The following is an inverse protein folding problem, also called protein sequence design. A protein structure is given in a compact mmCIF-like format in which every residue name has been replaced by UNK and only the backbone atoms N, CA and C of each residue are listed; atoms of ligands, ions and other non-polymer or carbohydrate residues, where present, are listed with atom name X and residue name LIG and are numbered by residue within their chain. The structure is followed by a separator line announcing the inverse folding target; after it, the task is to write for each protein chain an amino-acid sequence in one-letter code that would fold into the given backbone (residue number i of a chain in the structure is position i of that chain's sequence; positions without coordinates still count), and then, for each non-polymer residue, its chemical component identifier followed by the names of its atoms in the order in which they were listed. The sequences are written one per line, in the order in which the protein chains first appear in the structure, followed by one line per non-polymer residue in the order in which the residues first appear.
data_IF_573941773922
#
_entry.id   IF_573941773922
#
_cell.length_a   1.000
_cell.length_b   1.000
_cell.length_c   1.000
_cell.angle_alpha   90.00
_cell.angle_beta   90.00
_cell.angle_gamma   90.00
#
_symmetry.space_group_name_H-M   'P 1'
#
loop_
_entity.id
_entity.type
_entity.pdbx_description
1 polymer ?
#
# COMPACT_ATOMS: atom_id res chain seq x y z
N UNK A 1 11.55 -0.61 5.18
CA UNK A 1 10.53 -0.53 4.71
C UNK A 1 9.60 -2.20 4.03
N UNK A 2 10.00 -2.98 3.66
CA UNK A 2 10.06 -4.11 3.56
C UNK A 2 9.47 -5.14 4.83
N UNK A 3 9.96 -5.02 6.00
CA UNK A 3 8.96 -5.32 6.92
C UNK A 3 8.24 -4.93 7.31
N UNK A 4 8.12 -3.64 7.35
CA UNK A 4 6.81 -2.97 7.77
C UNK A 4 5.83 -2.92 7.17
N UNK A 5 5.78 -3.04 6.06
CA UNK A 5 4.54 -3.58 5.30
C UNK A 5 4.11 -4.91 5.12
N UNK A 6 5.06 -5.82 5.57
CA UNK A 6 4.79 -6.90 5.57
C UNK A 6 3.75 -7.44 7.30
N UNK A 7 4.33 -6.48 7.57
CA UNK A 7 3.57 -6.45 9.25
C UNK A 7 2.08 -6.15 9.28
N UNK A 8 2.53 -4.49 8.95
CA UNK A 8 0.99 -3.96 8.12
C UNK A 8 0.07 -5.24 7.61
N UNK A 9 0.95 -5.81 6.45
CA UNK A 9 -0.68 -6.77 5.81
C UNK A 9 -1.16 -8.04 6.39
N UNK A 10 -0.22 -8.35 7.40
CA UNK A 10 -0.62 -9.48 8.56
C UNK A 10 -1.27 -8.70 9.42
N UNK A 11 -1.60 -8.15 10.12
CA UNK A 11 -1.84 -7.10 10.72
C UNK A 11 -3.55 -6.14 10.01
N UNK A 12 -3.98 -6.38 9.26
CA UNK A 12 -4.59 -5.30 8.17
C UNK A 12 -4.64 -4.06 8.68
N UNK A 13 -3.67 -3.76 9.04
CA UNK A 13 -3.41 -1.67 9.04
C UNK A 13 -3.77 -1.12 8.00
N UNK A 14 -4.67 -0.21 7.67
CA UNK A 14 -4.14 0.90 6.81
C UNK A 14 -2.88 1.61 7.20
N UNK A 15 -2.24 2.23 5.70
CA UNK A 15 -1.37 2.95 6.11
C UNK A 15 -1.37 4.23 5.37
N UNK A 16 -0.56 5.04 5.80
CA UNK A 16 -0.52 6.28 4.71
C UNK A 16 0.69 6.73 4.47
N UNK A 17 0.89 7.04 2.92
CA UNK A 17 2.18 7.34 2.40
C UNK A 17 1.81 8.41 2.26
N UNK A 18 3.19 9.07 2.06
CA UNK A 18 3.51 10.10 0.74
C UNK A 18 4.26 9.05 -0.40
N UNK A 19 3.62 9.62 -1.74
CA UNK A 19 4.30 8.75 -2.95
C UNK A 19 4.87 9.52 -3.70
N UNK A 20 5.84 9.37 -4.45
CA UNK A 20 6.28 9.73 -5.87
C UNK A 20 5.82 9.19 -6.86
N UNK A 21 4.82 10.14 -7.44
CA UNK A 21 3.69 9.40 -8.80
C UNK A 21 4.62 10.37 -9.89
N UNK A 22 4.41 9.63 -11.29
CA UNK A 22 5.44 9.88 -11.80
C UNK A 22 5.09 11.28 -12.63
N UNK A 23 3.36 11.26 -12.74
CA UNK A 23 3.37 12.48 -13.68
C UNK A 23 2.15 13.67 -12.30
N UNK A 24 2.39 13.33 -11.19
CA UNK A 24 1.52 13.98 -9.97
C UNK A 24 2.27 14.98 -9.30
N UNK A 25 3.77 14.38 -8.68
CA UNK A 25 4.45 14.75 -7.94
C UNK A 25 4.39 13.63 -6.97
N UNK A 26 4.30 14.69 -5.38
CA UNK A 26 4.06 13.44 -4.20
C UNK A 26 2.49 13.95 -4.18
N UNK A 27 2.00 12.68 -3.88
CA UNK A 27 1.47 12.48 -3.57
C UNK A 27 0.61 11.95 -1.82
N UNK A 28 -0.14 11.88 -1.14
CA UNK A 28 -0.36 11.11 -0.02
C UNK A 28 -1.66 10.41 0.15
N UNK A 29 -1.92 8.98 0.09
CA UNK A 29 -2.43 8.39 -0.06
C UNK A 29 -3.14 7.41 1.43
N UNK A 30 -4.25 6.81 1.19
CA UNK A 30 -4.22 5.71 2.85
C UNK A 30 -4.59 4.29 1.39
N UNK A 31 -3.66 3.67 1.99
CA UNK A 31 -3.73 2.04 1.17
C UNK A 31 -4.19 1.01 2.55
N UNK A 32 -4.54 0.12 1.53
CA UNK A 32 -4.55 -1.15 2.15
C UNK A 32 -4.06 -2.08 1.68
N UNK A 33 -2.37 -2.69 2.21
CA UNK A 33 -1.76 -3.47 1.50
C UNK A 33 -2.31 -4.58 1.85
N UNK A 34 -2.01 -5.26 0.66
CA UNK A 34 -2.24 -6.80 0.41
C UNK A 34 -1.44 -7.51 0.30
N UNK A 35 -0.36 -7.49 -1.08
CA UNK A 35 0.90 -8.30 -1.22
C UNK A 35 1.85 -7.63 -1.88
N UNK A 36 3.19 -8.13 -0.96
CA UNK A 36 4.45 -7.90 -1.21
C UNK A 36 4.94 -8.82 -2.47
N UNK A 37 5.85 -8.00 -3.45
CA UNK A 37 6.56 -8.83 -4.32
C UNK A 37 7.48 -8.29 -5.46
N UNK A 38 7.87 -9.14 -6.43
CA UNK A 38 9.29 -8.26 -6.38
C UNK A 38 9.08 -8.31 -7.87
N UNK A 39 9.66 -7.26 -8.72
CA UNK A 39 9.19 -7.15 -10.02
C UNK A 39 10.23 -6.25 -10.80
N UNK A 40 11.36 -6.42 -11.61
CA UNK A 40 12.13 -6.30 -12.13
C UNK A 40 13.26 -5.92 -11.49
N UNK A 41 13.56 -6.92 -10.24
CA UNK A 41 14.72 -6.12 -9.07
C UNK A 41 14.17 -5.36 -8.10
N UNK A 42 12.76 -4.93 -8.35
CA UNK A 42 12.30 -4.12 -7.37
C UNK A 42 11.20 -4.32 -6.61
N UNK A 43 10.94 -4.00 -5.20
CA UNK A 43 9.77 -4.16 -4.10
C UNK A 43 8.65 -3.42 -4.41
N UNK A 44 7.23 -4.54 -4.83
CA UNK A 44 6.58 -3.86 -4.46
C UNK A 44 5.45 -3.94 -3.79
N UNK A 45 4.12 -3.13 -3.65
CA UNK A 45 3.59 -3.27 -3.01
C UNK A 45 1.92 -3.48 -3.78
N UNK A 46 1.07 -4.21 -3.47
CA UNK A 46 0.02 -4.02 -4.48
C UNK A 46 -1.24 -3.85 -2.90
N UNK A 47 -2.19 -2.90 -3.34
CA UNK A 47 -2.52 -2.70 -2.23
C UNK A 47 -3.68 -1.60 -2.54
N UNK A 48 -5.00 -1.41 -2.32
CA UNK A 48 -6.05 -0.91 -2.22
C UNK A 48 -5.70 0.71 -1.88
N UNK A 49 -5.91 1.52 -2.57
CA UNK A 49 -6.22 3.30 -2.62
C UNK A 49 -7.05 3.38 -2.59
N UNK A 50 -7.34 4.09 -1.72
CA UNK A 50 -8.52 4.85 -1.10
C UNK A 50 -8.92 6.30 -1.98
N UNK A 51 -7.66 7.04 -2.57
CA UNK A 51 -7.75 8.12 -3.25
C UNK A 51 -7.99 7.81 -4.61
N UNK A 52 -7.86 6.56 -5.07
CA UNK A 52 -8.47 6.17 -6.66
C UNK A 52 -9.76 5.21 -6.41
N UNK A 53 -9.53 4.75 -5.10
CA UNK A 53 -10.82 3.73 -5.34
C UNK A 53 -10.56 2.50 -5.56
N UNK A 54 -9.39 1.78 -5.65
CA UNK A 54 -9.13 0.70 -6.85
C UNK A 54 -7.75 0.24 -6.48
N UNK A 55 -7.48 -1.28 -6.50
CA UNK A 55 -6.12 -1.69 -6.61
C UNK A 55 -5.43 -0.77 -7.47
N UNK A 56 -3.98 -0.52 -6.98
CA UNK A 56 -2.77 -0.01 -7.30
C UNK A 56 -2.07 -0.67 -6.37
N UNK A 57 -0.84 -0.45 -7.75
CA UNK A 57 0.53 -1.13 -7.25
C UNK A 57 1.64 0.01 -6.99
N UNK A 58 2.49 0.18 -5.91
CA UNK A 58 3.28 1.13 -5.37
C UNK A 58 4.50 0.07 -5.34
N UNK A 59 5.62 1.05 -6.39
CA UNK A 59 6.83 0.70 -6.17
C UNK A 59 7.46 1.25 -4.37
N UNK A 60 8.29 0.80 -3.61
CA UNK A 60 8.59 1.05 -2.23
C UNK A 60 9.39 1.81 -2.38
N UNK A 61 10.48 1.71 -3.34
CA UNK A 61 11.68 3.39 -3.38
C UNK A 61 10.99 4.95 -3.88
N UNK A 62 9.55 4.23 -4.04
CA UNK A 62 9.00 5.72 -4.71
C UNK A 62 8.27 6.09 -3.36
N UNK A 63 7.99 5.37 -2.16
CA UNK A 63 6.89 5.60 -0.77
C UNK A 63 8.34 6.91 -0.06
N UNK A 64 7.98 7.99 0.27
CA UNK A 64 8.72 9.20 0.92
C UNK A 64 8.57 8.97 2.18
N UNK A 65 7.37 8.94 2.47
CA UNK A 65 7.20 8.57 4.47
C UNK A 65 6.25 7.94 4.62
N UNK A 66 5.87 7.18 5.39
CA UNK A 66 4.44 6.16 5.83
C UNK A 66 4.26 6.40 7.05
N UNK A 67 3.28 6.12 7.40
CA UNK A 67 2.47 5.74 8.45
C UNK A 67 1.79 4.75 9.19
N UNK A 68 1.88 4.12 9.92
CA UNK A 68 0.66 2.75 9.86
C UNK A 68 -0.45 3.48 11.46
N UNK A 69 -1.47 3.07 10.70
CA UNK A 69 -2.68 3.56 11.56
C UNK A 69 -3.12 2.34 12.31
N UNK A 70 -3.97 3.00 13.09
CA UNK A 70 -4.31 2.00 13.77
C UNK A 70 -5.35 1.53 13.23
N UNK A 71 -6.24 2.19 12.41
CA UNK A 71 -7.28 1.68 11.71
C UNK A 71 -6.84 0.46 11.09
N UNK A 72 -8.19 -0.29 10.97
CA UNK A 72 -7.59 -1.78 10.16
C UNK A 72 -8.90 -1.62 9.06
N UNK A 73 -8.24 -2.71 7.93
CA UNK A 73 -9.21 -2.37 6.80
C UNK A 73 -9.74 -4.31 7.09
N UNK A 74 -10.62 -4.36 6.22
CA UNK A 74 -11.56 -5.42 6.17
C UNK A 74 -11.61 -5.76 4.66
N UNK A 75 -10.71 -7.31 4.25
CA UNK A 75 -10.52 -7.75 3.31
C UNK A 75 -11.49 -8.30 2.20
N UNK A 76 -12.61 -7.40 1.06
CA UNK A 76 -13.46 -7.96 0.47
C UNK A 76 -13.43 -8.71 -0.21
N UNK A 77 -11.71 -9.14 -0.65
CA UNK A 77 -11.84 -10.40 -1.54
C UNK A 77 -12.27 -11.84 -0.84
N UNK A 78 -12.23 -11.80 0.60
CA UNK A 78 -12.87 -12.69 0.92
C UNK A 78 -14.34 -13.33 0.80
N UNK A 79 -15.22 -12.18 1.17
CA UNK A 79 -16.56 -11.96 0.65
C UNK A 79 -17.03 -12.80 -0.34
N UNK A 80 -16.33 -12.87 -1.42
CA UNK A 80 -16.94 -13.48 -2.96
C UNK A 80 -16.94 -14.72 -2.08
N UNK A 81 -17.64 -15.47 -2.75
CA UNK A 81 -17.75 -16.40 -2.32
C UNK A 81 -19.02 -16.99 -2.70
#
# INVERSE_FOLDING_TARGET
MYLIMKKAIANKNKVKIKYKSVNSGITERIIHPAELFIYLDKWYIAAFCELRNEIRLFKLDDIIEYEILAEKYIDKNIIKK
#
